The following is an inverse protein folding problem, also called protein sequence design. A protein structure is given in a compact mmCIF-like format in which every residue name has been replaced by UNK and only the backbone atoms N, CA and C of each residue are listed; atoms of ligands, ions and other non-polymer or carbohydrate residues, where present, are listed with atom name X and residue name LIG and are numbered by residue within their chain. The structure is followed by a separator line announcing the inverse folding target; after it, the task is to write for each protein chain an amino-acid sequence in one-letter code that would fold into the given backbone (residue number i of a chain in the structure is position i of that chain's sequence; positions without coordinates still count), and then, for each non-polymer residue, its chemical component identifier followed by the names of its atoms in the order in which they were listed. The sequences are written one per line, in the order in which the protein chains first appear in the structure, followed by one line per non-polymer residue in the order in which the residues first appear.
data_IF_841276063953
#
_entry.id   IF_841276063953
#
_cell.length_a   1.000
_cell.length_b   1.000
_cell.length_c   1.000
_cell.angle_alpha   90.00
_cell.angle_beta   90.00
_cell.angle_gamma   90.00
#
_symmetry.space_group_name_H-M   'P 1'
#
loop_
_entity.id
_entity.type
_entity.pdbx_description
1 polymer ?
#
# COMPACT_ATOMS: atom_id res chain seq x y z
N UNK A 1 -19.96 32.97 7.02
CA UNK A 1 -20.73 32.49 5.47
C UNK A 1 -22.55 32.70 5.45
N UNK A 2 -22.88 33.84 4.49
CA UNK A 2 -24.27 33.93 4.45
C UNK A 2 -25.07 32.93 4.00
N UNK A 3 -26.32 32.87 4.36
CA UNK A 3 -26.87 31.82 3.88
C UNK A 3 -27.36 31.93 2.28
N UNK A 4 -27.35 33.55 2.13
CA UNK A 4 -27.47 33.93 0.35
C UNK A 4 -26.07 33.81 -0.73
N UNK A 5 -24.93 33.17 0.11
CA UNK A 5 -23.94 32.80 -1.11
C UNK A 5 -23.88 31.10 -1.11
N UNK A 6 -24.55 30.64 0.08
CA UNK A 6 -24.52 28.69 0.02
C UNK A 6 -25.90 28.75 -1.05
N UNK A 7 -27.03 29.68 -1.71
CA UNK A 7 -27.33 29.73 -2.23
C UNK A 7 -27.08 29.47 -3.44
N UNK A 8 -26.40 30.52 -3.96
CA UNK A 8 -25.57 31.21 -4.99
C UNK A 8 -24.83 29.55 -5.45
N UNK A 9 -24.37 29.33 -4.84
CA UNK A 9 -23.69 28.06 -4.79
C UNK A 9 -24.22 27.01 -5.56
N UNK A 10 -25.30 26.53 -4.56
CA UNK A 10 -25.96 25.43 -5.18
C UNK A 10 -27.23 25.56 -6.52
N UNK A 11 -27.48 26.94 -6.52
CA UNK A 11 -27.90 27.19 -8.01
C UNK A 11 -26.66 27.40 -9.51
N UNK A 12 -26.04 27.57 -9.13
CA UNK A 12 -25.02 27.26 -9.75
C UNK A 12 -24.22 26.11 -10.25
N UNK A 13 -24.48 25.08 -9.25
CA UNK A 13 -24.64 23.52 -9.92
C UNK A 13 -25.43 22.97 -10.42
N UNK A 14 -27.09 23.71 -9.98
CA UNK A 14 -27.96 22.93 -11.25
C UNK A 14 -27.89 23.52 -12.55
N UNK A 15 -27.04 23.86 -13.13
CA UNK A 15 -26.72 23.95 -14.71
C UNK A 15 -25.74 22.73 -15.08
N UNK A 16 -25.51 21.66 -14.51
CA UNK A 16 -24.56 20.64 -15.16
C UNK A 16 -25.05 19.53 -15.63
N UNK A 17 -26.23 19.37 -16.68
CA UNK A 17 -26.63 18.34 -17.31
C UNK A 17 -26.06 17.65 -18.11
N UNK A 18 -24.59 18.02 -18.14
CA UNK A 18 -23.41 17.60 -19.49
C UNK A 18 -22.45 17.37 -19.22
N UNK A 19 -22.07 16.68 -17.92
CA UNK A 19 -20.66 16.14 -17.31
C UNK A 19 -19.83 15.30 -18.42
N UNK A 20 -19.82 15.06 -19.60
CA UNK A 20 -19.60 13.72 -20.40
C UNK A 20 -18.35 13.31 -19.51
N UNK A 21 -18.26 11.82 -19.97
CA UNK A 21 -17.38 10.97 -19.38
C UNK A 21 -15.51 11.89 -19.03
N UNK A 22 -15.43 12.23 -20.21
CA UNK A 22 -14.25 12.96 -20.10
C UNK A 22 -14.19 14.19 -19.63
N UNK A 23 -15.43 14.74 -18.81
CA UNK A 23 -14.85 15.44 -18.02
C UNK A 23 -14.78 15.55 -16.17
N UNK A 24 -15.17 13.66 -16.51
CA UNK A 24 -15.42 12.81 -15.02
C UNK A 24 -13.86 12.21 -15.21
N UNK A 25 -13.19 11.92 -16.19
CA UNK A 25 -11.77 11.51 -16.50
C UNK A 25 -10.87 12.66 -15.60
N UNK A 26 -10.81 13.75 -16.40
CA UNK A 26 -10.62 15.29 -16.01
C UNK A 26 -10.59 15.53 -15.18
N UNK A 27 -12.01 15.31 -13.99
CA UNK A 27 -11.66 15.57 -12.57
C UNK A 27 -10.99 14.18 -11.77
N UNK A 28 -11.03 13.12 -12.38
CA UNK A 28 -10.44 12.04 -11.60
C UNK A 28 -8.71 12.29 -12.01
N UNK A 29 -8.47 12.81 -12.83
CA UNK A 29 -7.33 13.06 -13.32
C UNK A 29 -6.58 14.33 -12.35
N UNK A 30 -7.59 15.12 -11.88
CA UNK A 30 -7.39 16.49 -11.45
C UNK A 30 -7.85 16.38 -9.87
N UNK A 31 -7.50 15.29 -9.23
CA UNK A 31 -7.85 15.13 -8.14
C UNK A 31 -6.26 15.99 -7.44
N UNK A 32 -6.76 16.69 -6.74
CA UNK A 32 -5.74 17.48 -5.98
C UNK A 32 -4.27 16.37 -5.73
N UNK A 33 -3.21 16.88 -6.23
CA UNK A 33 -2.15 16.15 -5.65
C UNK A 33 -2.45 16.35 -3.53
N UNK A 34 -1.88 15.11 -3.34
CA UNK A 34 -2.16 14.67 -1.81
C UNK A 34 -1.41 15.75 -1.21
N UNK A 35 -2.02 16.81 -0.21
CA UNK A 35 -1.11 18.00 0.02
C UNK A 35 0.27 17.55 1.08
N UNK A 36 0.37 16.31 0.46
CA UNK A 36 1.37 15.80 1.47
C UNK A 36 3.04 15.93 0.76
N UNK A 37 4.22 16.39 1.42
CA UNK A 37 5.08 16.19 0.63
C UNK A 37 5.73 15.52 1.28
N UNK A 38 6.74 14.53 0.18
CA UNK A 38 7.89 13.72 0.59
C UNK A 38 8.81 14.08 0.77
N UNK A 39 9.39 13.44 2.26
CA UNK A 39 10.24 13.59 2.91
C UNK A 39 11.73 12.82 3.06
N UNK A 40 11.22 11.70 2.70
CA UNK A 40 12.70 10.78 2.93
C UNK A 40 13.03 10.20 1.14
N UNK A 41 11.75 10.44 0.02
CA UNK A 41 11.67 9.61 -1.10
C UNK A 41 11.51 10.90 -1.53
N UNK A 42 12.70 10.68 -2.86
CA UNK A 42 12.44 11.57 -3.92
C UNK A 42 11.25 11.04 -4.95
N UNK A 43 11.37 12.33 -5.64
CA UNK A 43 10.29 12.00 -6.76
C UNK A 43 10.29 10.52 -7.44
N UNK A 44 12.04 10.26 -8.14
CA UNK A 44 11.99 9.32 -8.68
C UNK A 44 12.11 7.90 -7.87
N UNK A 45 12.25 7.83 -6.33
CA UNK A 45 12.10 6.87 -5.60
C UNK A 45 10.43 6.26 -5.36
N UNK A 46 9.49 7.56 -5.34
CA UNK A 46 8.62 7.58 -5.06
C UNK A 46 7.60 6.81 -6.06
N UNK A 47 8.05 7.68 -7.74
CA UNK A 47 7.50 6.79 -8.69
C UNK A 47 7.88 5.06 -9.35
N UNK A 48 9.15 5.14 -8.37
CA UNK A 48 9.35 3.38 -8.07
C UNK A 48 8.52 2.53 -7.08
N UNK A 49 8.46 3.26 -5.93
CA UNK A 49 7.76 3.18 -4.98
C UNK A 49 6.49 2.66 -5.51
N UNK A 50 5.43 3.59 -5.93
CA UNK A 50 4.06 3.48 -6.60
C UNK A 50 3.50 3.00 -7.67
N UNK A 51 5.27 1.94 -8.52
CA UNK A 51 5.01 0.96 -9.13
C UNK A 51 5.02 -0.15 -8.90
N UNK A 52 5.66 -0.47 -7.24
CA UNK A 52 6.01 -1.65 -7.01
C UNK A 52 4.26 -1.40 -6.20
N UNK A 53 3.74 -1.06 -5.37
CA UNK A 53 3.33 -1.38 -5.05
C UNK A 53 1.90 -1.42 -5.69
N UNK A 54 1.73 -0.76 -6.48
CA UNK A 54 0.64 -1.03 -7.57
C UNK A 54 0.48 -2.41 -8.20
N UNK A 55 1.88 -3.47 -7.91
CA UNK A 55 1.81 -4.85 -8.76
C UNK A 55 1.71 -5.11 -7.49
N UNK A 56 1.86 -5.28 -6.28
CA UNK A 56 1.54 -6.17 -5.02
C UNK A 56 0.08 -6.01 -4.82
N UNK A 57 -0.60 -4.85 -4.78
CA UNK A 57 -1.79 -4.71 -4.62
C UNK A 57 -2.80 -3.50 -5.36
N UNK A 58 -2.93 -4.54 -6.89
CA UNK A 58 -3.68 -3.49 -8.06
C UNK A 58 -5.25 -3.09 -7.62
N UNK A 59 -5.47 -2.05 -7.88
CA UNK A 59 -7.29 -1.65 -8.08
C UNK A 59 -7.46 -2.65 -8.80
N UNK A 60 -8.70 -3.17 -8.17
CA UNK A 60 -9.65 -3.93 -9.19
C UNK A 60 -11.35 -3.63 -8.44
N UNK A 61 -12.30 -4.38 -8.03
CA UNK A 61 -13.40 -3.49 -7.32
C UNK A 61 -13.00 -2.74 -6.05
N UNK A 62 -12.27 -2.82 -5.85
CA UNK A 62 -11.61 -1.84 -4.73
C UNK A 62 -10.30 -0.84 -5.36
N UNK A 63 -10.17 0.12 -4.56
CA UNK A 63 -8.83 1.17 -4.92
C UNK A 63 -7.57 0.41 -4.51
N UNK A 64 -6.77 0.19 -5.06
CA UNK A 64 -5.23 -0.91 -4.45
C UNK A 64 -4.49 0.06 -3.99
N UNK A 65 -3.02 -0.47 -3.66
CA UNK A 65 -2.06 0.26 -2.49
C UNK A 65 -2.03 1.73 -3.33
N UNK A 66 -2.03 1.97 -4.23
CA UNK A 66 -1.76 3.53 -5.15
C UNK A 66 -3.00 4.14 -4.39
N UNK A 67 -4.19 4.06 -4.66
CA UNK A 67 -5.24 4.38 -4.50
C UNK A 67 -5.78 4.41 -2.96
N UNK A 68 -5.15 3.75 -2.17
CA UNK A 68 -5.19 3.82 -0.37
C UNK A 68 -3.61 4.84 -0.05
N UNK A 69 -3.06 5.16 -1.08
CA UNK A 69 -1.95 6.02 -0.99
C UNK A 69 -0.36 5.54 0.03
N UNK A 70 -0.25 3.91 -0.03
CA UNK A 70 0.83 3.61 0.98
C UNK A 70 1.64 3.97 0.60
N UNK A 71 2.42 4.19 -0.53
CA UNK A 71 3.89 5.50 -0.82
C UNK A 71 3.78 6.56 0.08
N UNK A 72 3.22 7.22 0.65
CA UNK A 72 3.24 8.45 1.53
C UNK A 72 3.28 8.00 3.13
N UNK A 73 2.36 6.80 2.89
CA UNK A 73 2.52 6.03 4.55
C UNK A 73 4.15 5.33 4.64
N UNK A 74 4.40 4.81 3.54
CA UNK A 74 6.21 4.38 3.36
C UNK A 74 7.09 5.34 3.86
N UNK A 75 6.87 6.56 3.26
CA UNK A 75 7.62 7.71 3.47
C UNK A 75 7.54 7.80 4.62
N UNK A 76 6.08 7.87 5.56
CA UNK A 76 6.17 8.47 7.14
C UNK A 76 7.27 7.33 7.99
N UNK A 77 6.90 6.22 7.54
CA UNK A 77 7.62 4.89 8.34
C UNK A 77 9.28 5.23 8.06
N UNK A 78 9.57 5.73 7.18
CA UNK A 78 10.96 5.59 6.52
C UNK A 78 11.31 7.07 7.24
N UNK A 79 10.80 7.87 7.54
CA UNK A 79 10.97 9.32 8.23
C UNK A 79 11.17 9.52 9.45
N UNK A 80 10.11 8.52 10.28
CA UNK A 80 9.34 8.70 11.71
C UNK A 80 9.84 7.61 12.44
N UNK A 81 10.43 6.63 12.01
CA UNK A 81 10.22 5.47 12.58
C UNK A 81 11.51 4.37 12.18
N UNK A 82 11.65 4.36 11.12
CA UNK A 82 13.44 3.93 10.81
C UNK A 82 14.33 4.54 11.19
N UNK A 83 15.55 3.73 11.71
CA UNK A 83 16.68 4.44 11.70
C UNK A 83 17.77 4.40 10.75
N UNK A 84 18.53 4.99 10.84
CA UNK A 84 19.82 5.56 9.91
C UNK A 84 19.91 4.37 8.75
N UNK A 85 20.14 3.29 9.42
CA UNK A 85 20.70 2.13 8.71
C UNK A 85 19.54 1.48 7.96
N UNK A 86 18.66 1.57 8.32
CA UNK A 86 17.15 0.66 7.82
C UNK A 86 16.58 1.60 6.53
N UNK A 87 16.80 2.75 6.99
CA UNK A 87 16.38 4.17 6.26
C UNK A 87 17.59 3.89 4.75
N UNK A 88 18.83 3.65 4.75
CA UNK A 88 19.62 3.51 3.91
C UNK A 88 19.42 1.88 3.05
N UNK A 89 19.35 0.88 3.88
CA UNK A 89 19.09 -0.11 3.48
C UNK A 89 17.62 -0.41 2.45
N UNK A 90 16.87 0.16 3.12
CA UNK A 90 15.43 0.70 1.86
C UNK A 90 15.74 1.39 0.56
N UNK A 91 16.71 2.45 1.06
CA UNK A 91 16.73 3.33 -0.50
C UNK A 91 17.85 2.93 -1.42
N UNK A 92 18.92 1.95 -0.57
CA UNK A 92 19.44 1.14 -1.45
C UNK A 92 18.50 -0.23 -2.18
N UNK A 93 18.01 -0.54 -1.77
CA UNK A 93 16.97 -1.54 -2.04
C UNK A 93 16.01 -1.39 -3.14
N UNK A 94 15.38 -0.03 -3.42
CA UNK A 94 15.14 0.85 -4.49
C UNK A 94 16.19 1.37 -5.41
N UNK A 95 16.97 1.26 -5.19
CA UNK A 95 18.08 2.09 -6.17
C UNK A 95 18.85 0.45 -7.01
N UNK A 96 18.80 -0.56 -6.26
CA UNK A 96 18.86 -1.92 -6.98
C UNK A 96 17.51 -2.40 -7.90
N UNK A 97 16.56 -1.96 -7.20
CA UNK A 97 15.54 -2.59 -8.16
C UNK A 97 15.30 -2.05 -9.64
N UNK A 98 16.11 -0.21 -9.49
CA UNK A 98 16.20 0.03 -10.52
C UNK A 98 17.13 -0.32 -11.52
N UNK A 99 18.58 -0.63 -11.13
CA UNK A 99 19.51 -1.02 -11.58
C UNK A 99 19.24 -2.57 -12.42
N UNK A 100 18.37 -3.19 -11.76
CA UNK A 100 17.91 -4.42 -12.31
C UNK A 100 16.96 -4.67 -13.48
N UNK A 101 15.62 -3.84 -13.43
CA UNK A 101 14.99 -2.96 -14.32
C UNK A 101 16.24 -2.45 -15.91
N UNK A 102 16.82 -1.53 -15.46
CA UNK A 102 17.67 -1.08 -16.65
C UNK A 102 19.04 -2.38 -17.16
N UNK A 103 19.01 -3.25 -16.35
CA UNK A 103 19.82 -4.13 -16.80
C UNK A 103 19.23 -5.29 -17.64
N UNK A 104 18.25 -5.17 -17.28
CA UNK A 104 17.04 -6.52 -17.97
C UNK A 104 16.48 -5.78 -19.44
N UNK A 105 15.95 -4.49 -19.05
CA UNK A 105 14.91 -3.87 -19.94
C UNK A 105 15.31 -2.68 -20.41
N UNK A 106 16.70 -1.64 -19.86
CA UNK A 106 17.14 -0.78 -20.16
C UNK A 106 16.18 0.34 -19.60
N UNK A 107 15.57 0.19 -18.84
CA UNK A 107 14.30 1.47 -18.46
C UNK A 107 14.00 1.02 -16.96
N UNK A 108 14.25 2.61 -16.42
CA UNK A 108 13.65 2.52 -14.80
C UNK A 108 12.53 1.51 -14.69
N UNK A 109 12.75 0.78 -13.57
CA UNK A 109 11.26 0.51 -12.90
C UNK A 109 10.10 0.99 -13.49
N UNK A 110 9.23 2.11 -12.79
CA UNK A 110 8.67 2.61 -13.41
C UNK A 110 8.20 3.03 -14.63
N UNK A 111 9.07 2.98 -15.58
CA UNK A 111 8.98 3.12 -16.94
C UNK A 111 9.16 1.90 -17.59
N UNK A 112 9.51 0.85 -17.26
CA UNK A 112 9.15 -0.74 -17.81
C UNK A 112 7.42 -1.22 -17.46
N UNK A 113 7.46 -2.07 -18.73
CA UNK A 113 6.07 -1.98 -18.88
C UNK A 113 5.42 -2.95 -17.56
N UNK A 114 3.76 -3.45 -17.36
CA UNK A 114 3.41 -3.83 -16.15
C UNK A 114 3.66 -5.47 -15.94
N UNK A 115 4.36 -6.19 -17.22
CA UNK A 115 4.62 -7.50 -17.17
C UNK A 115 5.99 -7.54 -17.15
N UNK A 116 7.15 -6.69 -17.28
CA UNK A 116 8.47 -6.79 -17.15
C UNK A 116 8.48 -6.15 -15.25
N UNK A 117 7.80 -5.01 -15.25
CA UNK A 117 7.30 -4.94 -13.64
C UNK A 117 7.06 -6.35 -13.09
N UNK A 118 6.02 -7.03 -12.84
CA UNK A 118 5.69 -8.25 -12.17
C UNK A 118 6.84 -9.29 -12.49
N UNK A 119 7.77 -9.38 -13.66
CA UNK A 119 8.55 -10.68 -14.02
C UNK A 119 9.56 -10.16 -13.29
N UNK A 120 10.17 -9.00 -12.45
CA UNK A 120 11.15 -8.56 -12.32
C UNK A 120 10.64 -8.71 -10.47
N UNK A 121 9.12 -8.38 -9.77
CA UNK A 121 9.03 -8.41 -8.72
C UNK A 121 8.98 -9.95 -8.11
N UNK A 122 8.49 -11.27 -9.08
CA UNK A 122 8.82 -12.53 -8.80
C UNK A 122 10.19 -13.17 -8.85
N UNK A 123 11.02 -12.39 -9.56
CA UNK A 123 11.91 -12.94 -9.54
C UNK A 123 12.79 -12.76 -7.81
N UNK A 124 12.12 -11.10 -7.63
CA UNK A 124 12.73 -10.86 -6.14
C UNK A 124 11.87 -11.69 -5.33
N UNK A 125 10.73 -12.00 -5.03
CA UNK A 125 9.91 -12.67 -4.22
C UNK A 125 10.38 -14.25 -3.91
N UNK A 126 10.80 -14.58 -5.26
CA UNK A 126 11.70 -15.92 -5.33
C UNK A 126 12.51 -16.28 -4.12
N UNK A 127 13.80 -14.76 -4.73
CA UNK A 127 14.67 -15.05 -3.90
C UNK A 127 14.67 -14.63 -2.44
N UNK A 128 13.78 -14.35 -2.02
CA UNK A 128 13.37 -13.80 -0.49
C UNK A 128 12.55 -14.84 -0.08
N UNK A 129 12.24 -15.89 -0.42
CA UNK A 129 11.31 -17.20 0.03
C UNK A 129 12.80 -17.74 -0.04
N UNK A 130 13.99 -18.05 -0.77
CA UNK A 130 14.87 -19.07 -0.43
C UNK A 130 15.31 -18.55 0.10
N UNK A 131 15.69 -17.53 0.87
CA UNK A 131 16.17 -17.15 1.76
C UNK A 131 15.47 -17.25 3.25
N UNK A 132 14.68 -16.93 3.36
CA UNK A 132 13.70 -17.39 4.48
C UNK A 132 13.42 -18.95 4.71
N UNK A 133 13.34 -19.34 4.00
CA UNK A 133 13.62 -21.22 3.97
C UNK A 133 14.88 -21.28 3.92
N UNK A 134 15.94 -21.22 4.21
CA UNK A 134 17.03 -21.16 4.51
C UNK A 134 17.45 -21.21 6.16
N UNK A 135 16.76 -19.78 6.57
CA UNK A 135 17.01 -19.46 8.07
C UNK A 135 15.89 -20.16 8.74
N UNK A 136 16.11 -21.02 9.65
CA UNK A 136 15.20 -22.00 10.49
C UNK A 136 14.87 -21.34 10.99
N UNK A 137 13.50 -21.62 10.98
CA UNK A 137 12.09 -20.71 11.78
C UNK A 137 12.31 -20.88 13.31
N UNK A 138 13.51 -21.88 13.69
CA UNK A 138 13.61 -22.37 15.35
C UNK A 138 14.22 -21.52 15.76
N UNK A 139 14.72 -19.84 15.51
CA UNK A 139 15.62 -19.47 16.41
C UNK A 139 14.97 -17.95 16.26
N UNK A 140 13.90 -17.38 15.66
CA UNK A 140 13.53 -16.32 15.13
C UNK A 140 12.13 -16.20 16.46
N UNK A 141 12.78 -14.91 17.05
CA UNK A 141 11.95 -14.81 18.58
C UNK A 141 10.17 -14.22 17.65
N UNK A 142 9.29 -14.40 18.93
CA UNK A 142 8.37 -14.00 18.28
C UNK A 142 7.82 -12.33 17.66
N UNK A 143 7.28 -12.24 16.93
CA UNK A 143 6.92 -10.68 16.67
C UNK A 143 6.39 -9.89 18.49
N UNK A 144 5.79 -10.65 19.21
CA UNK A 144 5.17 -9.53 20.68
C UNK A 144 6.86 -9.18 21.37
N UNK A 145 7.98 -10.09 20.68
CA UNK A 145 9.08 -9.83 21.94
C UNK A 145 9.81 -8.40 21.07
N UNK A 146 10.51 -7.70 21.89
CA UNK A 146 11.07 -6.80 21.71
C UNK A 146 11.98 -6.97 20.75
N UNK A 147 12.88 -7.80 21.00
CA UNK A 147 13.94 -8.92 20.06
C UNK A 147 13.22 -8.64 19.00
N UNK A 148 12.33 -9.17 18.53
CA UNK A 148 11.74 -9.85 17.05
C UNK A 148 11.31 -8.69 16.67
N UNK A 149 11.28 -7.79 17.22
CA UNK A 149 10.70 -6.09 16.17
C UNK A 149 12.23 -6.26 15.83
N UNK A 150 13.19 -6.08 16.38
CA UNK A 150 14.65 -5.43 15.36
C UNK A 150 14.79 -6.42 14.26
N UNK A 151 14.59 -7.42 14.29
CA UNK A 151 14.78 -8.56 13.40
C UNK A 151 13.97 -8.80 12.12
N UNK A 152 12.73 -7.70 12.07
CA UNK A 152 12.10 -7.85 11.41
C UNK A 152 12.43 -6.86 10.11
N UNK A 153 13.20 -5.39 10.52
CA UNK A 153 14.20 -4.48 9.60
C UNK A 153 15.45 -5.10 8.99
N UNK A 154 15.81 -6.56 9.30
CA UNK A 154 17.02 -7.29 8.78
C UNK A 154 16.65 -8.03 7.77
N UNK A 155 15.44 -8.39 7.42
CA UNK A 155 14.91 -9.11 6.35
C UNK A 155 15.38 -8.31 5.18
N UNK A 156 15.51 -9.28 3.94
CA UNK A 156 15.28 -9.10 2.57
C UNK A 156 14.62 -7.48 2.45
N UNK A 157 15.36 -6.93 1.42
CA UNK A 157 14.34 -5.37 1.06
C UNK A 157 12.83 -6.01 0.70
N UNK A 158 12.79 -6.43 0.02
CA UNK A 158 11.84 -6.94 -0.55
C UNK A 158 10.51 -7.61 0.17
N UNK A 159 10.70 -8.16 1.09
CA UNK A 159 10.24 -8.54 2.26
C UNK A 159 10.15 -7.46 2.95
N UNK A 160 10.20 -6.84 3.52
CA UNK A 160 10.21 -5.47 3.77
C UNK A 160 9.29 -4.83 3.10
N UNK A 161 9.19 -4.26 1.74
CA UNK A 161 8.95 -3.52 1.14
C UNK A 161 7.36 -4.49 0.77
N UNK A 162 7.68 -5.30 0.86
CA UNK A 162 6.02 -6.48 0.48
C UNK A 162 4.82 -6.03 2.27
N UNK A 163 6.11 -6.43 3.05
CA UNK A 163 5.17 -6.51 4.94
C UNK A 163 4.35 -4.78 4.73
N UNK A 164 5.39 -3.77 4.67
CA UNK A 164 5.35 -2.29 4.19
C UNK A 164 4.02 -1.90 3.78
N UNK A 165 4.05 -2.70 2.34
CA UNK A 165 2.61 -2.48 1.49
C UNK A 165 1.44 -2.81 1.91
N UNK A 166 1.31 -4.40 2.64
CA UNK A 166 0.47 -5.33 3.30
C UNK A 166 -0.05 -3.98 4.39
N UNK A 167 0.72 -4.17 5.17
CA UNK A 167 0.55 -3.49 6.40
C UNK A 167 0.01 -2.12 6.29
N UNK A 168 0.41 -1.23 5.22
CA UNK A 168 -0.38 0.30 5.06
C UNK A 168 -1.54 0.01 4.18
N UNK A 169 -1.73 -0.61 3.18
CA UNK A 169 -3.37 -0.87 2.47
C UNK A 169 -4.15 -1.32 3.85
N UNK A 170 -3.84 -2.57 4.90
CA UNK A 170 -5.16 -2.82 5.21
C UNK A 170 -5.32 -2.34 6.55
N UNK A 171 -4.20 -1.35 7.15
CA UNK A 171 -4.89 -0.17 8.15
C UNK A 171 -5.08 0.77 7.59
N UNK A 172 -5.05 1.38 6.02
CA UNK A 172 -5.87 2.34 5.58
C UNK A 172 -7.06 2.35 5.94
N UNK A 173 -8.25 3.54 5.85
CA UNK A 173 -9.69 3.79 5.47
C UNK A 173 -10.31 2.33 4.39
N UNK A 174 -9.17 2.44 3.16
CA UNK A 174 -9.58 2.07 2.11
C UNK A 174 -9.43 0.68 2.00
N UNK A 175 -8.38 0.09 2.66
CA UNK A 175 -8.18 -1.27 2.80
C UNK A 175 -9.18 -2.05 4.36
N UNK A 176 -9.50 -0.93 5.47
CA UNK A 176 -10.40 -1.62 6.41
C UNK A 176 -11.77 -1.49 5.85
N UNK A 177 -12.29 -0.60 5.40
CA UNK A 177 -13.26 -0.21 5.61
C UNK A 177 -14.30 -0.73 4.14
N UNK A 178 -13.85 -0.85 2.90
CA UNK A 178 -14.27 -1.18 1.98
C UNK A 178 -13.46 -2.75 1.19
N UNK A 179 -12.36 -2.91 1.59
CA UNK A 179 -11.69 -4.54 1.29
C UNK A 179 -12.18 -5.39 2.42
N UNK A 180 -11.86 -5.45 3.69
CA UNK A 180 -12.24 -5.70 4.97
C UNK A 180 -13.41 -5.37 4.63
N UNK A 181 -13.95 -4.85 4.65
CA UNK A 181 -15.76 -4.40 5.44
C UNK A 181 -15.89 -4.56 6.40
N UNK A 182 -14.83 -4.09 7.54
CA UNK A 182 -15.17 -4.10 8.82
C UNK A 182 -15.21 -2.65 9.38
N UNK A 183 -15.98 -2.88 10.23
CA UNK A 183 -16.12 -1.28 11.41
C UNK A 183 -15.24 -1.01 12.46
N UNK A 184 -14.53 0.05 12.79
CA UNK A 184 -13.69 0.37 13.45
C UNK A 184 -14.23 0.54 15.20
N UNK A 185 -15.58 0.82 15.27
CA UNK A 185 -16.21 0.76 16.16
C UNK A 185 -17.58 -0.14 16.10
N UNK A 186 -18.04 -0.75 16.47
CA UNK A 186 -19.04 -1.89 16.44
C UNK A 186 -20.17 -1.41 17.18
N UNK A 187 -21.49 -1.02 16.12
CA UNK A 187 -22.26 -0.01 17.40
C UNK A 187 -22.66 -1.01 18.49
N UNK A 188 -23.37 -2.34 18.47
CA UNK A 188 -23.09 -3.14 19.66
C UNK A 188 -22.41 -4.35 19.41
N UNK A 189 -22.41 -4.73 20.89
CA UNK A 189 -21.76 -5.87 21.20
C UNK A 189 -23.03 -7.07 21.34
N UNK A 190 -23.23 -7.78 20.68
CA UNK A 190 -24.04 -8.94 21.26
C UNK A 190 -23.21 -10.08 21.48
N UNK A 191 -23.38 -10.14 22.66
CA UNK A 191 -22.56 -11.44 23.23
C UNK A 191 -23.09 -12.87 23.28
N UNK A 192 -24.34 -12.63 22.64
CA UNK A 192 -25.09 -13.80 22.23
C UNK A 192 -25.36 -14.34 21.03
N UNK A 193 -25.11 -14.59 19.85
CA UNK A 193 -25.44 -14.67 18.54
C UNK A 193 -25.87 -16.48 18.10
N UNK A 194 -26.98 -16.75 17.91
CA UNK A 194 -27.29 -17.57 17.44
C UNK A 194 -25.92 -18.68 16.51
N UNK A 195 -25.77 -19.74 16.68
CA UNK A 195 -24.42 -20.03 15.80
C UNK A 195 -25.02 -20.24 14.05
N UNK A 196 -24.67 -19.77 13.93
CA UNK A 196 -24.83 -19.85 11.91
C UNK A 196 -24.84 -21.22 11.28
N UNK A 197 -26.22 -21.69 10.66
CA UNK A 197 -25.68 -22.96 9.79
C UNK A 197 -24.50 -22.82 8.98
N UNK A 198 -23.98 -24.54 9.82
CA UNK A 198 -22.04 -24.08 8.88
C UNK A 198 -21.20 -24.45 9.73
N UNK A 199 -21.12 -24.11 11.66
CA UNK A 199 -20.20 -24.54 12.08
C UNK A 199 -20.02 -25.77 12.87
N UNK A 200 -20.32 -26.59 12.24
CA UNK A 200 -21.03 -27.81 12.05
C UNK A 200 -20.24 -28.62 13.55
N UNK A 201 -20.25 -29.35 14.54
CA UNK A 201 -19.77 -30.25 15.62
C UNK A 201 -18.88 -30.82 14.67
N UNK A 202 -17.29 -30.51 15.01
CA UNK A 202 -16.05 -31.35 14.25
C UNK A 202 -15.54 -31.96 15.99
N UNK A 203 -16.56 -32.29 16.62
CA UNK A 203 -16.14 -33.41 17.63
C UNK A 203 -17.15 -34.51 17.41
N UNK A 204 -16.73 -35.46 17.12
CA UNK A 204 -17.05 -37.06 16.65
C UNK A 204 -16.19 -38.20 17.07
#
# INVERSE_FOLDING_TARGET
MHRREALRILTAGSLLPALTPELFAFYRQAQPASGYALRTLNAHSNDTVAAMIDQIIPATDTPGAKGARVNEFIDVILTEWANDEERRNFLNGLSNVDKQSNALFNKDFAAASPEQQLTLLRSMDESAELVRSKSTSKDRPPFWEPEGRDTQLQDDFFTVFKNLTLHGYYTSEIGFSQELKLQIIPGAQHGCVPRGPGLGDADG
#
